data_IF_973986258626
#
_entry.id   IF_973986258626
#
_cell.length_a   1.000
_cell.length_b   1.000
_cell.length_c   1.000
_cell.angle_alpha   90.00
_cell.angle_beta   90.00
_cell.angle_gamma   90.00
#
_symmetry.space_group_name_H-M   'P 1'
#
loop_
_entity.id
_entity.type
_entity.pdbx_description
1 polymer ?
#
# COMPACT_ATOMS: atom_id res chain seq x y z
N UNK A 1 38.05 22.83 -23.56
CA UNK A 1 38.47 21.44 -23.12
C UNK A 1 38.88 21.80 -21.64
N UNK A 2 39.98 21.71 -21.90
CA UNK A 2 40.99 21.91 -20.36
C UNK A 2 41.03 22.58 -19.12
N UNK A 3 40.51 24.07 -19.80
CA UNK A 3 40.09 24.64 -18.69
C UNK A 3 39.07 24.84 -17.89
N UNK A 4 37.82 23.64 -17.89
CA UNK A 4 36.54 23.32 -17.64
C UNK A 4 36.79 21.98 -16.74
N UNK A 5 37.90 21.02 -17.13
CA UNK A 5 37.98 19.82 -16.54
C UNK A 5 38.53 19.82 -15.45
N UNK A 6 39.78 20.36 -15.42
CA UNK A 6 40.76 20.56 -14.09
C UNK A 6 39.80 21.15 -13.24
N UNK A 7 38.62 22.14 -12.70
CA UNK A 7 38.01 22.73 -11.76
C UNK A 7 37.15 21.83 -11.18
N UNK A 8 35.96 21.28 -12.63
CA UNK A 8 35.32 20.11 -12.53
C UNK A 8 35.82 19.18 -11.40
N UNK A 9 37.12 19.00 -12.05
CA UNK A 9 37.57 17.20 -11.54
C UNK A 9 37.84 17.77 -9.72
N UNK A 10 38.29 19.46 -9.78
CA UNK A 10 38.65 19.31 -7.98
C UNK A 10 37.39 19.46 -7.34
N UNK A 11 36.17 20.19 -7.91
CA UNK A 11 34.65 19.75 -7.66
C UNK A 11 34.29 18.71 -7.41
N UNK A 12 34.45 18.14 -7.77
CA UNK A 12 33.65 16.55 -7.96
C UNK A 12 34.24 15.48 -6.81
N UNK A 13 36.13 15.62 -6.71
CA UNK A 13 36.69 15.44 -5.34
C UNK A 13 36.58 15.47 -4.01
N UNK A 14 35.96 16.60 -4.04
CA UNK A 14 35.52 17.27 -3.06
C UNK A 14 33.80 16.83 -2.44
N UNK A 15 33.20 16.07 -3.24
CA UNK A 15 32.03 15.81 -3.13
C UNK A 15 32.15 14.11 -3.43
N UNK A 16 33.10 13.22 -3.42
CA UNK A 16 33.21 12.51 -3.90
C UNK A 16 32.49 11.60 -2.80
N UNK A 17 32.85 11.95 -1.64
CA UNK A 17 31.89 10.98 -0.69
C UNK A 17 30.44 11.25 -1.02
N UNK A 18 29.81 12.32 -0.94
CA UNK A 18 28.43 12.17 -1.23
C UNK A 18 27.74 11.84 -2.56
N UNK A 19 28.89 11.69 -3.50
CA UNK A 19 28.57 11.28 -5.00
C UNK A 19 28.52 10.05 -4.56
N UNK A 20 29.31 9.03 -4.09
CA UNK A 20 29.72 7.53 -3.54
C UNK A 20 28.06 7.41 -2.89
N UNK A 21 27.94 7.61 -1.71
CA UNK A 21 27.14 7.65 -1.29
C UNK A 21 25.44 7.26 -1.69
N UNK A 22 25.16 8.77 -2.61
CA UNK A 22 24.19 8.36 -3.72
C UNK A 22 24.00 7.69 -4.82
N UNK A 23 25.18 7.42 -5.37
CA UNK A 23 25.36 5.82 -6.14
C UNK A 23 25.65 4.79 -5.91
N UNK A 24 25.55 4.47 -4.18
CA UNK A 24 25.87 3.07 -4.07
C UNK A 24 27.54 2.77 -3.94
N UNK A 25 28.19 3.83 -4.09
CA UNK A 25 29.57 3.38 -3.94
C UNK A 25 30.77 4.19 -2.40
N UNK A 26 31.55 3.07 -2.61
CA UNK A 26 32.56 3.65 -0.80
C UNK A 26 33.50 3.93 -1.41
N UNK A 27 34.03 5.34 -1.22
CA UNK A 27 35.66 5.59 -1.57
C UNK A 27 36.37 5.38 -0.21
N UNK A 28 36.10 4.66 0.53
CA UNK A 28 36.79 4.36 1.84
C UNK A 28 37.92 3.43 1.60
N UNK A 29 39.23 3.91 1.64
CA UNK A 29 40.68 2.84 1.64
C UNK A 29 40.54 2.85 2.76
N UNK A 30 40.29 1.44 3.22
CA UNK A 30 40.84 1.18 4.87
C UNK A 30 42.53 1.11 4.62
N UNK A 31 43.30 2.29 5.26
CA UNK A 31 44.65 1.89 5.71
C UNK A 31 45.26 0.85 6.60
N UNK A 32 45.83 -0.02 6.62
CA UNK A 32 46.19 -1.31 7.42
C UNK A 32 45.16 -1.83 7.59
N UNK A 33 44.47 -2.44 6.74
CA UNK A 33 43.51 -3.68 6.63
C UNK A 33 44.44 -4.83 7.04
N UNK A 34 43.61 -5.45 8.04
CA UNK A 34 43.95 -6.64 8.66
C UNK A 34 43.30 -7.36 7.86
N UNK A 35 43.85 -8.44 7.15
CA UNK A 35 43.05 -9.38 6.20
C UNK A 35 42.39 -10.10 6.94
N UNK A 36 42.54 -10.74 8.39
CA UNK A 36 42.46 -11.85 9.11
C UNK A 36 41.16 -10.97 10.54
N UNK A 37 40.93 -9.52 10.33
CA UNK A 37 40.28 -9.14 11.14
C UNK A 37 38.89 -9.51 11.04
N UNK A 38 38.12 -10.01 12.06
CA UNK A 38 36.57 -10.25 11.92
C UNK A 38 35.69 -9.50 12.56
N UNK A 39 35.42 -8.17 12.30
CA UNK A 39 34.98 -7.04 13.14
C UNK A 39 33.24 -7.76 13.30
N UNK A 40 32.55 -8.11 12.56
CA UNK A 40 31.25 -8.81 12.44
C UNK A 40 31.30 -9.92 11.71
N UNK A 41 30.83 -11.16 11.93
CA UNK A 41 29.94 -11.81 11.65
C UNK A 41 28.53 -12.35 11.60
N UNK A 42 28.45 -12.25 9.94
CA UNK A 42 27.34 -12.71 9.65
C UNK A 42 26.67 -13.70 10.03
N UNK A 43 25.01 -13.66 10.63
CA UNK A 43 24.39 -14.91 10.78
C UNK A 43 23.85 -15.41 9.51
N UNK A 44 24.40 -15.30 7.79
CA UNK A 44 24.12 -16.11 6.94
C UNK A 44 24.97 -16.53 6.06
N UNK A 45 25.04 -17.36 5.24
CA UNK A 45 25.96 -17.65 4.29
C UNK A 45 26.13 -17.67 3.65
N UNK A 46 24.94 -16.59 2.94
CA UNK A 46 25.07 -16.28 1.06
C UNK A 46 23.65 -14.76 1.69
N UNK A 47 23.78 -14.17 0.59
CA UNK A 47 23.18 -13.00 0.09
C UNK A 47 21.53 -13.72 0.19
N UNK A 48 21.37 -14.49 -0.81
CA UNK A 48 20.11 -15.21 -1.00
C UNK A 48 19.70 -15.75 0.35
N UNK A 49 20.61 -16.33 1.21
CA UNK A 49 19.84 -17.00 2.84
C UNK A 49 19.16 -15.87 3.22
N UNK A 50 20.19 -14.37 3.39
CA UNK A 50 19.82 -13.04 4.13
C UNK A 50 18.59 -12.19 3.07
N UNK A 51 18.60 -12.54 1.99
CA UNK A 51 16.89 -12.10 1.32
C UNK A 51 15.89 -12.77 1.57
N UNK A 52 15.96 -14.19 1.55
CA UNK A 52 15.25 -14.80 1.46
C UNK A 52 14.44 -14.95 3.27
N UNK A 53 15.91 -14.64 4.21
CA UNK A 53 14.99 -14.65 5.65
C UNK A 53 14.48 -13.41 5.49
N UNK A 54 14.62 -11.90 5.02
CA UNK A 54 13.98 -10.88 5.63
C UNK A 54 12.60 -10.74 4.51
N UNK A 55 12.81 -11.48 3.24
CA UNK A 55 11.26 -11.52 2.93
C UNK A 55 10.00 -12.77 4.00
N UNK A 56 10.94 -13.20 4.59
CA UNK A 56 9.94 -14.36 5.61
C UNK A 56 9.33 -13.30 6.97
N UNK A 57 10.62 -12.78 7.03
CA UNK A 57 10.63 -11.62 8.51
C UNK A 57 9.62 -10.64 8.21
N UNK A 58 9.46 -9.82 6.56
CA UNK A 58 8.44 -9.11 6.05
C UNK A 58 7.35 -9.46 6.12
N UNK A 59 6.96 -11.27 6.01
CA UNK A 59 5.47 -11.56 6.32
C UNK A 59 5.10 -11.64 7.46
N UNK A 60 5.87 -12.14 8.33
CA UNK A 60 5.55 -12.24 9.69
C UNK A 60 5.26 -11.08 10.52
N UNK A 61 6.09 -10.09 9.91
CA UNK A 61 5.93 -8.35 10.84
C UNK A 61 4.22 -8.30 10.18
N UNK A 62 3.64 -8.30 8.98
CA UNK A 62 2.60 -8.02 8.31
C UNK A 62 1.46 -8.91 9.01
N UNK A 63 2.22 -10.18 9.46
CA UNK A 63 1.20 -10.81 10.31
C UNK A 63 0.55 -10.58 11.36
N UNK A 64 1.54 -10.26 12.46
CA UNK A 64 1.51 -9.72 13.73
C UNK A 64 1.35 -8.28 13.66
N UNK A 65 0.89 -7.40 12.45
CA UNK A 65 0.95 -5.82 12.49
C UNK A 65 -0.59 -5.89 12.24
N UNK A 66 -0.73 -6.31 11.22
CA UNK A 66 -2.40 -6.00 10.34
C UNK A 66 -3.69 -6.50 11.45
N UNK A 67 -4.46 -4.91 11.78
CA UNK A 67 -5.87 -4.70 12.40
C UNK A 67 -6.47 -4.93 11.93
N UNK A 68 -7.61 -5.97 12.50
CA UNK A 68 -8.79 -6.48 12.47
C UNK A 68 -9.58 -5.28 13.33
N UNK A 69 -10.21 -4.39 12.04
CA UNK A 69 -10.85 -3.22 13.02
C UNK A 69 -12.50 -3.59 13.02
N UNK A 70 -12.96 -4.24 11.94
CA UNK A 70 -14.22 -5.14 12.53
C UNK A 70 -14.67 -6.40 11.29
N UNK A 71 -15.41 -7.35 12.23
CA UNK A 71 -16.02 -8.34 11.30
C UNK A 71 -17.33 -8.63 11.57
N UNK A 72 -18.27 -8.45 10.73
CA UNK A 72 -19.59 -8.63 11.17
C UNK A 72 -19.73 -10.05 10.51
N UNK A 73 -20.97 -10.70 11.18
CA UNK A 73 -21.63 -11.77 10.11
C UNK A 73 -20.95 -12.89 10.49
N UNK A 74 -19.51 -13.04 10.98
CA UNK A 74 -18.58 -13.99 10.36
C UNK A 74 -17.85 -13.39 8.98
N UNK A 75 -17.74 -12.32 8.28
CA UNK A 75 -17.57 -12.01 7.14
C UNK A 75 -15.38 -12.72 6.87
N UNK A 76 -15.05 -12.64 7.59
CA UNK A 76 -13.92 -13.39 7.84
C UNK A 76 -13.89 -14.50 8.47
N UNK A 77 -13.28 -15.79 8.52
CA UNK A 77 -12.58 -15.98 6.99
C UNK A 77 -13.23 -16.18 5.99
N UNK A 78 -12.52 -15.81 5.03
CA UNK A 78 -13.25 -16.69 3.29
C UNK A 78 -13.02 -18.25 3.38
N UNK A 79 -13.90 -18.79 2.58
CA UNK A 79 -13.75 -20.48 2.13
C UNK A 79 -12.72 -20.39 1.27
N UNK A 80 -11.63 -21.75 1.32
CA UNK A 80 -10.24 -21.51 0.66
C UNK A 80 -10.71 -21.82 -0.74
N UNK A 81 -11.80 -22.00 -1.42
CA UNK A 81 -12.07 -21.91 -2.60
C UNK A 81 -12.70 -20.37 -3.10
N UNK A 82 -13.27 -19.84 -1.88
CA UNK A 82 -14.03 -18.24 -2.67
C UNK A 82 -13.33 -18.11 -3.38
N UNK A 83 -14.25 -17.25 -4.59
CA UNK A 83 -13.97 -16.42 -5.85
C UNK A 83 -14.62 -15.13 -5.51
N UNK A 84 -13.36 -14.30 -5.66
CA UNK A 84 -13.80 -12.62 -5.13
C UNK A 84 -13.16 -11.99 -6.12
N UNK A 85 -13.98 -10.72 -6.35
CA UNK A 85 -14.45 -9.30 -6.90
C UNK A 85 -12.89 -8.34 -6.46
N UNK A 86 -11.70 -8.06 -6.84
CA UNK A 86 -11.21 -6.58 -6.20
C UNK A 86 -10.82 -5.53 -6.74
N UNK A 87 -12.00 -4.86 -5.85
CA UNK A 87 -12.48 -3.52 -6.36
C UNK A 87 -11.35 -2.20 -6.03
N UNK A 88 -11.63 -1.52 -6.57
CA UNK A 88 -10.51 -0.27 -6.48
C UNK A 88 -9.23 -0.44 -7.47
N UNK A 89 -8.37 0.73 -8.29
CA UNK A 89 -7.11 0.63 -8.79
C UNK A 89 -6.23 0.31 -8.13
N UNK A 90 -6.17 0.47 -6.41
CA UNK A 90 -5.65 0.39 -5.51
C UNK A 90 -5.33 -0.86 -5.41
N UNK A 91 -6.31 -2.07 -5.18
CA UNK A 91 -6.09 -3.34 -5.31
C UNK A 91 -4.81 -4.11 -6.07
N UNK A 92 -5.22 -3.32 -7.49
CA UNK A 92 -3.61 -3.52 -8.84
C UNK A 92 -2.39 -2.60 -8.44
N UNK A 93 -2.65 -1.63 -7.74
CA UNK A 93 -1.70 -0.91 -7.05
C UNK A 93 -1.58 -0.34 -5.81
N UNK A 94 -0.76 -1.29 -4.78
CA UNK A 94 -0.68 -1.32 -3.39
C UNK A 94 0.33 -0.32 -3.30
N UNK A 95 0.27 0.02 -2.35
CA UNK A 95 1.72 0.34 -1.89
C UNK A 95 2.00 0.07 -0.56
N UNK A 96 3.75 -0.53 -1.19
CA UNK A 96 4.12 -1.44 -0.57
C UNK A 96 5.29 -0.42 0.31
N UNK A 97 5.57 0.57 0.00
CA UNK A 97 6.39 1.29 1.32
C UNK A 97 6.09 3.00 0.67
N UNK A 98 6.44 3.43 1.30
CA UNK A 98 6.50 5.29 1.68
C UNK A 98 7.01 5.77 0.55
N UNK A 99 7.29 7.70 0.43
CA UNK A 99 8.15 7.94 -0.45
C UNK A 99 9.78 8.37 0.33
N UNK A 100 10.55 9.03 -0.61
CA UNK A 100 11.68 9.12 -0.27
C UNK A 100 12.57 8.04 0.32
N UNK A 101 12.87 7.91 1.37
CA UNK A 101 13.83 6.80 2.05
C UNK A 101 13.13 5.41 2.49
N UNK A 102 11.76 5.76 2.07
CA UNK A 102 11.16 4.44 2.83
C UNK A 102 10.70 4.17 1.21
N UNK A 103 10.98 4.32 0.23
CA UNK A 103 10.37 4.25 -1.54
C UNK A 103 11.12 2.55 -1.25
N UNK A 104 10.77 1.41 -2.20
CA UNK A 104 11.19 0.16 -2.36
C UNK A 104 10.79 -0.45 -3.59
N UNK A 105 11.86 -0.89 -4.26
CA UNK A 105 11.63 -1.66 -5.47
C UNK A 105 10.65 -2.64 -5.43
N UNK A 106 9.02 -2.53 -5.87
CA UNK A 106 7.95 -3.23 -5.30
C UNK A 106 7.84 -4.58 -7.09
N UNK A 107 8.88 -4.11 -7.55
CA UNK A 107 9.07 -4.95 -9.15
C UNK A 107 8.62 -6.18 -8.95
N UNK A 108 9.20 -6.79 -7.89
CA UNK A 108 9.39 -8.37 -7.30
C UNK A 108 8.45 -9.21 -6.38
N UNK A 109 7.64 -7.74 -6.04
CA UNK A 109 6.58 -8.20 -4.59
C UNK A 109 5.58 -9.05 -5.39
N UNK A 110 5.06 -9.62 -4.31
CA UNK A 110 3.41 -10.07 -4.71
C UNK A 110 2.69 -9.04 -5.11
N UNK A 111 1.37 -9.47 -5.68
CA UNK A 111 0.30 -8.44 -6.18
C UNK A 111 -0.61 -9.13 -4.76
N UNK A 112 -2.03 -8.26 -4.88
CA UNK A 112 -2.92 -8.78 -4.13
C UNK A 112 -3.68 -10.23 -4.78
N UNK A 113 -4.03 -10.25 -5.83
CA UNK A 113 -4.23 -11.46 -7.08
C UNK A 113 -3.32 -12.71 -6.69
N UNK A 114 -2.15 -12.60 -6.81
CA UNK A 114 -1.01 -13.76 -6.59
C UNK A 114 -0.89 -14.25 -5.16
N UNK A 115 -1.28 -13.36 -4.22
CA UNK A 115 -1.19 -13.56 -2.82
C UNK A 115 -2.70 -14.66 -2.81
N UNK A 116 -3.85 -13.82 -3.22
CA UNK A 116 -4.91 -14.43 -3.18
C UNK A 116 -4.76 -16.04 -3.78
N UNK A 117 -4.03 -16.35 -4.92
CA UNK A 117 -4.21 -17.41 -5.63
C UNK A 117 -3.38 -18.54 -4.68
N UNK A 118 -2.01 -18.20 -3.95
CA UNK A 118 -1.43 -19.26 -3.29
C UNK A 118 -2.18 -19.47 -2.12
N UNK A 119 -3.10 -18.77 -1.54
CA UNK A 119 -3.79 -19.28 -0.81
C UNK A 119 -5.13 -20.35 -0.86
N UNK A 120 -5.25 -20.04 -2.44
CA UNK A 120 -6.57 -20.67 -2.36
C UNK A 120 -8.12 -20.10 -2.94
N UNK A 121 -8.07 -18.73 -3.31
CA UNK A 121 -8.85 -18.12 -3.40
C UNK A 121 -8.68 -17.41 -4.89
N UNK A 122 -9.76 -17.81 -6.18
CA UNK A 122 -9.54 -17.02 -7.26
C UNK A 122 -10.27 -16.02 -7.05
N UNK A 123 -8.99 -15.08 -8.13
CA UNK A 123 -9.84 -13.62 -8.35
C UNK A 123 -10.31 -13.32 -9.83
N UNK A 124 -11.05 -12.19 -9.59
CA UNK A 124 -11.97 -12.14 -10.92
C UNK A 124 -11.17 -11.58 -11.95
N UNK A 125 -10.95 -11.99 -13.07
CA UNK A 125 -9.66 -12.22 -14.55
C UNK A 125 -10.15 -10.47 -14.95
N UNK A 126 -11.58 -10.66 -14.81
CA UNK A 126 -12.19 -9.45 -16.29
C UNK A 126 -12.18 -7.85 -15.47
N UNK A 127 -11.76 -7.86 -14.00
CA UNK A 127 -12.30 -7.17 -13.40
C UNK A 127 -10.78 -6.71 -12.51
N UNK A 128 -10.04 -8.03 -12.88
CA UNK A 128 -8.03 -7.30 -12.93
C UNK A 128 -8.11 -6.90 -13.82
N UNK A 129 -8.22 -7.44 -14.65
CA UNK A 129 -7.54 -7.47 -16.48
C UNK A 129 -8.12 -5.55 -16.66
N UNK A 130 -9.31 -5.33 -16.29
CA UNK A 130 -9.80 -3.73 -16.00
C UNK A 130 -8.87 -2.84 -15.58
N UNK A 131 -8.36 -2.81 -14.35
CA UNK A 131 -7.79 -2.22 -13.85
C UNK A 131 -6.23 -1.99 -14.24
N UNK A 132 -6.02 -3.33 -14.56
CA UNK A 132 -4.06 -3.65 -15.27
C UNK A 132 -4.19 -2.99 -16.65
N UNK A 133 -4.81 -3.36 -17.43
CA UNK A 133 -4.59 -3.27 -19.01
C UNK A 133 -5.46 -2.98 -19.80
N UNK A 134 -7.04 -2.77 -19.19
CA UNK A 134 -8.07 -2.31 -19.70
C UNK A 134 -8.45 -0.71 -19.24
N UNK A 135 -9.10 -0.01 -19.48
CA UNK A 135 -10.01 1.67 -19.58
C UNK A 135 -9.31 1.48 -18.14
N UNK A 136 -9.42 1.26 -17.26
CA UNK A 136 -9.17 1.38 -15.30
C UNK A 136 -7.99 1.76 -15.46
N UNK A 137 -6.74 1.34 -16.13
CA UNK A 137 -5.54 1.53 -15.66
C UNK A 137 -4.31 2.93 -16.01
N UNK A 138 -5.54 3.76 -16.69
CA UNK A 138 -5.34 5.04 -17.07
C UNK A 138 -5.50 6.18 -15.68
N UNK A 139 -6.38 5.38 -15.13
CA UNK A 139 -7.00 6.06 -13.76
C UNK A 139 -5.58 5.83 -12.51
N UNK A 140 -4.71 4.60 -12.79
CA UNK A 140 -4.03 4.53 -11.58
C UNK A 140 -2.86 5.38 -10.89
N UNK A 141 -2.70 5.36 -9.83
CA UNK A 141 -1.82 6.04 -9.36
C UNK A 141 -0.45 6.24 -9.60
N UNK A 142 0.19 7.03 -9.66
CA UNK A 142 1.95 7.38 -10.38
C UNK A 142 2.53 6.69 -9.19
N UNK A 143 3.51 5.86 -9.75
CA UNK A 143 4.70 5.05 -8.67
C UNK A 143 4.96 5.97 -7.90
N UNK A 144 4.98 6.15 -6.65
CA UNK A 144 5.94 7.24 -5.37
C UNK A 144 7.63 6.90 -6.25
N UNK A 145 7.79 8.09 -6.87
CA UNK A 145 9.97 7.81 -6.62
C UNK A 145 10.63 8.56 -5.30
N UNK A 146 11.33 8.46 -6.04
CA UNK A 146 12.61 8.72 -3.94
C UNK A 146 12.56 10.17 -4.11
N UNK A 147 11.91 10.69 -4.66
CA UNK A 147 11.52 11.73 -4.15
C UNK A 147 10.23 12.67 -4.19
N UNK A 148 9.61 12.79 -2.86
CA UNK A 148 8.15 13.27 -2.83
C UNK A 148 7.74 14.16 -3.44
N UNK A 149 6.94 13.94 -5.12
CA UNK A 149 6.48 15.02 -5.75
C UNK A 149 4.79 14.60 -5.05
N UNK A 150 4.46 15.90 -4.60
CA UNK A 150 3.20 16.10 -3.91
C UNK A 150 1.63 15.22 -4.24
N UNK A 151 1.86 14.65 -5.14
CA UNK A 151 0.68 13.82 -5.69
C UNK A 151 -0.35 13.20 -4.58
N UNK A 152 -1.19 13.79 -3.82
CA UNK A 152 -1.98 13.48 -2.99
C UNK A 152 -3.42 13.25 -4.24
N UNK A 153 -3.30 12.15 -4.78
CA UNK A 153 -4.39 11.82 -5.72
C UNK A 153 -4.76 10.17 -4.86
N UNK A 154 -5.98 10.40 -4.69
CA UNK A 154 -6.36 8.62 -4.47
C UNK A 154 -6.30 8.23 -6.09
N UNK A 155 -6.79 8.67 -6.98
CA UNK A 155 -6.85 8.13 -8.17
C UNK A 155 -7.68 6.56 -8.31
N UNK A 156 -9.14 7.01 -8.13
CA UNK A 156 -9.93 5.96 -8.37
C UNK A 156 -10.83 5.97 -9.41
N UNK A 157 -11.16 5.03 -10.23
CA UNK A 157 -11.94 4.80 -11.53
C UNK A 157 -13.00 5.43 -11.23
N UNK A 158 -13.81 6.42 -12.43
CA UNK A 158 -15.01 6.99 -11.93
C UNK A 158 -16.04 5.46 -12.73
N UNK A 159 -16.92 5.52 -12.14
CA UNK A 159 -17.97 4.14 -11.92
C UNK A 159 -18.81 4.16 -13.33
N UNK A 160 -18.46 4.86 -13.94
CA UNK A 160 -18.88 4.96 -15.73
C UNK A 160 -18.45 4.91 -16.57
N UNK A 161 -16.76 4.48 -16.25
CA UNK A 161 -16.09 4.11 -17.27
C UNK A 161 -15.58 2.62 -17.10
N UNK A 162 -16.73 1.79 -15.90
CA UNK A 162 -16.84 0.03 -15.85
C UNK A 162 -18.05 0.03 -16.62
N UNK A 163 -17.06 -1.32 -17.47
CA UNK A 163 -18.13 -1.70 -18.86
C UNK A 163 -19.12 -2.99 -18.43
N UNK A 164 -20.27 -2.89 -19.18
CA UNK A 164 -21.32 -3.87 -18.69
C UNK A 164 -20.79 -5.22 -18.24
N UNK A 165 -19.75 -5.40 -19.29
CA UNK A 165 -18.63 -6.69 -19.02
C UNK A 165 -18.40 -6.88 -17.83
N UNK A 166 -17.45 -6.08 -17.44
CA UNK A 166 -16.79 -6.11 -16.41
C UNK A 166 -17.51 -5.93 -14.93
N UNK A 167 -18.82 -5.70 -14.77
CA UNK A 167 -19.96 -5.44 -13.90
C UNK A 167 -20.53 -6.56 -13.49
N UNK A 168 -20.80 -7.35 -14.97
CA UNK A 168 -21.74 -8.78 -15.18
C UNK A 168 -20.36 -9.97 -14.50
N UNK A 169 -19.10 -9.74 -14.37
CA UNK A 169 -18.32 -10.50 -14.35
C UNK A 169 -18.15 -10.73 -12.33
N UNK A 170 -18.55 -9.64 -12.04
CA UNK A 170 -18.74 -9.92 -10.63
C UNK A 170 -19.93 -10.94 -10.25
N UNK A 171 -20.84 -11.34 -10.87
CA UNK A 171 -21.37 -12.13 -10.12
C UNK A 171 -20.61 -13.51 -9.94
N UNK A 172 -19.85 -14.05 -11.11
CA UNK A 172 -19.12 -15.61 -10.43
C UNK A 172 -17.88 -15.37 -10.07
N UNK A 173 -17.39 -14.70 -9.53
CA UNK A 173 -16.72 -14.18 -8.19
C UNK A 173 -17.63 -13.09 -7.01
N UNK A 174 -18.73 -13.48 -6.68
CA UNK A 174 -19.12 -12.81 -5.76
C UNK A 174 -19.28 -12.96 -4.18
N UNK A 175 -18.70 -14.29 -3.82
CA UNK A 175 -18.33 -14.81 -2.65
C UNK A 175 -17.41 -13.55 -2.01
N UNK A 176 -17.11 -12.64 -2.25
CA UNK A 176 -16.72 -11.44 -1.50
C UNK A 176 -16.41 -10.07 -2.62
N UNK A 177 -16.67 -9.36 -2.52
CA UNK A 177 -15.91 -7.60 -3.09
C UNK A 177 -15.24 -7.40 -1.82
N UNK A 178 -13.50 -7.35 -2.51
CA UNK A 178 -12.27 -6.87 -1.41
C UNK A 178 -12.32 -5.78 -2.23
N UNK A 179 -12.72 -4.26 -1.42
CA UNK A 179 -12.24 -3.15 -1.88
C UNK A 179 -11.01 -2.88 -1.03
N UNK A 180 -9.83 -2.11 -1.84
CA UNK A 180 -9.07 -2.03 -1.01
C UNK A 180 -8.22 0.04 -1.08
N UNK A 181 -8.44 0.60 -0.22
CA UNK A 181 -8.23 2.01 -0.02
C UNK A 181 -7.12 2.08 0.12
N UNK A 182 -6.08 3.09 -0.66
CA UNK A 182 -4.67 3.23 0.06
C UNK A 182 -4.66 5.07 -0.25
N UNK A 183 -3.78 5.43 0.81
CA UNK A 183 -3.06 6.33 0.36
C UNK A 183 -1.65 6.37 0.78
N UNK A 184 -0.95 7.16 -0.02
CA UNK A 184 0.58 7.44 0.09
C UNK A 184 1.27 8.49 1.05
N UNK A 185 1.99 7.92 1.72
CA UNK A 185 2.44 8.95 2.81
C UNK A 185 4.08 8.96 2.75
N UNK A 186 4.93 9.64 3.39
CA UNK A 186 5.93 9.42 3.19
C UNK A 186 7.02 11.11 3.19
N UNK A 187 8.43 10.76 2.99
CA UNK A 187 9.60 11.46 3.62
C UNK A 187 9.23 13.19 2.37
N UNK A 188 9.38 13.98 2.94
CA UNK A 188 9.91 15.44 2.11
C UNK A 188 8.73 16.31 1.64
N UNK A 189 7.25 15.70 2.53
CA UNK A 189 6.29 16.70 1.97
C UNK A 189 5.21 16.24 3.05
N UNK A 190 4.53 17.34 3.53
CA UNK A 190 3.01 17.09 4.51
C UNK A 190 1.79 17.15 3.56
N UNK A 191 0.82 16.47 4.18
CA UNK A 191 -0.90 16.94 3.18
C UNK A 191 -0.86 18.27 3.09
N UNK A 192 -1.94 18.58 1.93
CA UNK A 192 -2.09 19.79 1.83
C UNK A 192 -3.20 19.70 2.28
N UNK A 193 -2.99 21.20 2.86
CA UNK A 193 -3.85 22.03 4.01
C UNK A 193 -4.57 22.43 3.55
N UNK A 194 -6.31 22.65 3.27
CA UNK A 194 -7.23 23.28 2.27
C UNK A 194 -8.80 22.09 2.28
N UNK A 195 -9.34 22.57 1.13
CA UNK A 195 -10.58 22.18 1.15
C UNK A 195 -10.73 20.91 0.20
N UNK A 196 -9.32 20.09 -0.34
CA UNK A 196 -9.40 18.71 -0.25
C UNK A 196 -8.88 17.65 0.92
N UNK A 197 -9.66 17.28 1.57
CA UNK A 197 -9.08 16.10 2.19
C UNK A 197 -8.67 14.90 1.77
N UNK A 198 -7.43 14.75 1.29
CA UNK A 198 -6.69 13.87 0.82
C UNK A 198 -6.92 12.13 1.99
N UNK A 199 -6.93 12.66 2.80
CA UNK A 199 -7.35 11.05 4.17
C UNK A 199 -8.95 10.75 4.03
N UNK A 200 -9.91 11.63 3.47
CA UNK A 200 -11.02 11.34 3.47
C UNK A 200 -11.62 10.33 2.00
N UNK A 201 -12.40 10.07 1.86
CA UNK A 201 -12.69 9.13 0.48
C UNK A 201 -13.41 10.27 -0.24
N UNK A 202 -12.66 10.66 -1.71
CA UNK A 202 -13.05 10.75 -2.82
C UNK A 202 -14.32 10.25 -3.59
N UNK A 203 -14.80 11.67 -4.43
CA UNK A 203 -16.19 10.98 -4.84
C UNK A 203 -16.39 9.56 -6.00
N UNK A 204 -14.89 9.37 -6.61
CA UNK A 204 -14.73 8.05 -7.22
C UNK A 204 -14.93 6.83 -6.02
N UNK A 205 -14.29 7.04 -5.12
CA UNK A 205 -14.20 6.10 -4.00
C UNK A 205 -15.52 5.56 -3.41
N UNK A 206 -16.32 6.53 -3.20
CA UNK A 206 -17.88 6.56 -2.40
C UNK A 206 -18.46 6.12 -4.01
N UNK A 207 -18.28 6.65 -4.72
CA UNK A 207 -19.29 5.73 -6.42
C UNK A 207 -18.65 4.78 -6.02
N UNK A 208 -17.84 3.94 -6.59
CA UNK A 208 -17.32 2.80 -6.24
C UNK A 208 -18.15 1.78 -4.70
N UNK A 209 -18.19 2.37 -3.74
CA UNK A 209 -18.38 1.73 -2.54
C UNK A 209 -19.72 1.57 -2.39
N UNK A 210 -20.38 2.86 -2.90
CA UNK A 210 -21.61 2.87 -3.05
C UNK A 210 -22.64 1.51 -4.00
N UNK A 211 -22.07 1.27 -5.18
CA UNK A 211 -22.43 0.42 -6.60
C UNK A 211 -21.58 -0.77 -5.92
N UNK A 212 -20.90 -1.03 -5.01
CA UNK A 212 -20.03 -2.67 -4.34
C UNK A 212 -21.22 -2.91 -3.18
N UNK A 213 -21.94 -2.09 -2.36
CA UNK A 213 -23.36 -2.20 -1.65
C UNK A 213 -24.37 -2.37 -2.18
N UNK A 214 -24.58 -1.57 -3.41
CA UNK A 214 -26.08 -2.09 -4.34
C UNK A 214 -25.90 -3.66 -5.00
N UNK A 215 -24.44 -3.76 -5.18
CA UNK A 215 -24.34 -5.41 -5.35
C UNK A 215 -24.46 -6.13 -4.28
N UNK A 216 -23.81 -6.35 -3.46
CA UNK A 216 -24.17 -7.07 -1.93
C UNK A 216 -25.91 -6.92 -2.00
N UNK A 217 -26.33 -5.83 -1.76
CA UNK A 217 -28.09 -5.88 -1.87
C UNK A 217 -28.72 -6.58 -2.92
N UNK A 218 -28.60 -6.53 -3.81
CA UNK A 218 -29.16 -7.41 -4.89
C UNK A 218 -28.32 -8.68 -4.81
N UNK A 219 -27.43 -9.30 -4.21
CA UNK A 219 -27.15 -10.87 -4.13
C UNK A 219 -26.13 -10.84 -4.92
N UNK A 220 -25.63 -10.17 -5.78
CA UNK A 220 -24.53 -10.12 -7.15
C UNK A 220 -23.08 -10.30 -6.20
N UNK A 221 -23.06 -9.78 -4.86
CA UNK A 221 -22.01 -10.26 -3.90
C UNK A 221 -22.54 -10.03 -2.25
N UNK A 222 -21.64 -11.54 -1.71
CA UNK A 222 -22.32 -12.01 -0.53
C UNK A 222 -21.68 -11.00 0.85
N UNK A 223 -20.92 -10.53 0.56
CA UNK A 223 -19.26 -10.11 1.60
C UNK A 223 -18.73 -8.89 1.06
N UNK A 224 -18.40 -7.66 1.44
CA UNK A 224 -17.71 -6.65 1.29
C UNK A 224 -16.51 -6.54 2.56
N UNK A 225 -15.49 -6.59 1.87
CA UNK A 225 -14.23 -6.61 2.78
C UNK A 225 -13.13 -5.41 2.37
N UNK A 226 -12.95 -4.86 3.64
CA UNK A 226 -12.28 -3.56 2.83
C UNK A 226 -10.57 -3.90 3.65
N UNK A 227 -9.75 -3.17 2.33
CA UNK A 227 -8.66 -3.08 3.53
C UNK A 227 -7.88 -1.61 2.82
N UNK A 228 -7.49 -1.51 4.04
CA UNK A 228 -6.91 -0.02 3.97
C UNK A 228 -5.35 -0.19 4.31
N UNK A 229 -4.87 0.12 3.03
CA UNK A 229 -3.30 0.20 2.61
C UNK A 229 -3.07 1.53 2.74
N UNK A 230 -2.26 1.68 4.13
CA UNK A 230 -2.24 3.14 4.15
C UNK A 230 -1.51 3.15 5.40
N UNK A 231 -0.45 3.55 5.72
CA UNK A 231 0.38 4.34 7.03
C UNK A 231 0.21 5.43 7.62
N UNK A 232 -0.87 6.73 6.59
CA UNK A 232 -1.33 7.67 7.23
C UNK A 232 -2.90 6.98 7.66
N UNK A 233 -3.41 7.44 8.29
CA UNK A 233 -4.54 7.75 9.03
C UNK A 233 -6.30 7.79 8.52
N UNK A 234 -6.29 7.46 7.70
CA UNK A 234 -7.47 7.48 6.59
C UNK A 234 -8.60 7.90 7.47
N UNK A 235 -9.19 8.92 7.04
CA UNK A 235 -10.82 9.04 7.68
C UNK A 235 -11.68 8.02 7.85
N UNK A 236 -12.65 7.42 8.79
CA UNK A 236 -13.33 6.41 8.62
C UNK A 236 -14.88 6.60 9.03
N UNK A 237 -15.21 8.09 8.95
CA UNK A 237 -16.95 8.10 9.13
C UNK A 237 -17.59 7.06 8.44
N UNK A 238 -17.13 7.02 7.24
CA UNK A 238 -17.93 5.69 6.65
C UNK A 238 -18.49 4.36 7.35
N UNK A 239 -17.67 3.95 8.38
CA UNK A 239 -17.37 3.01 8.92
C UNK A 239 -18.44 3.63 10.22
N UNK A 240 -18.47 4.36 10.82
CA UNK A 240 -19.60 4.75 11.96
C UNK A 240 -20.82 4.13 11.97
N UNK A 241 -21.66 4.68 10.66
CA UNK A 241 -22.66 4.10 10.71
C UNK A 241 -22.70 3.11 9.09
N UNK A 242 -21.97 2.35 8.84
CA UNK A 242 -21.56 1.07 7.73
C UNK A 242 -22.97 1.90 6.43
N UNK A 243 -22.03 2.71 5.83
CA UNK A 243 -23.36 3.47 4.81
C UNK A 243 -23.01 2.56 3.71
N UNK A 244 -21.87 1.99 3.38
CA UNK A 244 -21.75 1.31 2.23
C UNK A 244 -22.02 -0.47 2.53
N UNK A 245 -22.52 -0.66 3.74
CA UNK A 245 -22.47 -2.58 4.04
C UNK A 245 -20.94 -3.14 4.00
N UNK A 246 -20.52 -2.36 4.35
CA UNK A 246 -19.34 -3.47 4.53
C UNK A 246 -18.83 -4.62 5.97
N UNK A 247 -18.33 -5.27 5.63
CA UNK A 247 -18.86 -6.78 6.80
C UNK A 247 -17.54 -6.76 7.80
N UNK A 248 -16.23 -6.69 6.64
CA UNK A 248 -15.01 -6.58 7.43
C UNK A 248 -14.19 -5.82 6.96
N UNK A 249 -13.12 -4.88 8.13
CA UNK A 249 -12.44 -3.83 7.64
C UNK A 249 -11.05 -4.39 8.49
N UNK A 250 -9.93 -4.28 7.46
CA UNK A 250 -8.73 -4.93 7.86
C UNK A 250 -7.32 -3.63 7.75
N UNK A 251 -6.93 -3.26 8.88
CA UNK A 251 -5.68 -2.54 8.51
C UNK A 251 -4.97 -2.69 7.96
N UNK A 252 -3.85 -2.36 6.81
CA UNK A 252 -2.66 -3.60 6.65
C UNK A 252 -1.48 -2.52 6.25
N UNK A 253 -1.57 -0.86 6.79
CA UNK A 253 -0.18 -0.23 6.47
C UNK A 253 0.26 -0.25 5.04
N UNK A 254 1.41 0.09 5.24
CA UNK A 254 2.13 -0.60 3.65
C UNK A 254 2.98 -2.13 3.54
N UNK A 255 2.46 -2.61 2.82
CA UNK A 255 2.78 -4.24 3.28
C UNK A 255 4.23 -4.96 3.06
N UNK A 256 4.99 -3.81 2.34
CA UNK A 256 6.33 -4.40 2.29
C UNK A 256 6.26 -5.06 0.82
N UNK A 257 7.82 -5.83 0.90
CA UNK A 257 7.48 -6.98 -0.37
C UNK A 257 7.00 -7.97 -0.69
N UNK A 258 6.66 -8.79 0.88
CA UNK A 258 6.02 -10.14 1.07
C UNK A 258 4.96 -10.28 1.91
N UNK A 259 4.61 -8.98 2.38
CA UNK A 259 3.37 -8.72 3.81
C UNK A 259 1.83 -9.13 3.33
N UNK A 260 1.81 -8.80 1.77
CA UNK A 260 0.37 -8.92 1.29
C UNK A 260 0.24 -10.21 0.81
N UNK A 261 1.07 -11.48 1.59
CA UNK A 261 1.08 -12.97 1.26
C UNK A 261 0.60 -13.20 2.94
N UNK A 262 0.79 -12.36 3.91
CA UNK A 262 -0.01 -12.72 5.17
C UNK A 262 -1.41 -12.06 5.30
N UNK A 263 -1.38 -10.63 4.86
CA UNK A 263 -2.92 -10.50 4.48
C UNK A 263 -3.96 -11.77 3.89
N UNK A 264 -3.49 -11.91 2.75
CA UNK A 264 -4.18 -13.18 1.98
C UNK A 264 -4.01 -14.27 2.87
N UNK A 265 -3.05 -15.05 3.59
CA UNK A 265 -3.22 -15.62 5.09
C UNK A 265 -4.22 -15.49 6.12
N UNK A 266 -4.16 -13.95 6.40
CA UNK A 266 -5.39 -13.39 7.61
C UNK A 266 -6.95 -13.37 6.63
N UNK A 267 -7.17 -13.29 5.38
CA UNK A 267 -8.14 -13.14 4.90
C UNK A 267 -8.94 -14.84 5.08
N UNK A 268 -7.66 -15.97 4.59
CA UNK A 268 -8.31 -16.90 4.78
C UNK A 268 -8.19 -17.83 5.91
N UNK A 269 -8.08 -17.06 7.32
CA UNK A 269 -7.74 -17.60 8.39
C UNK A 269 -6.67 -18.66 8.86
N UNK A 270 -5.63 -18.48 8.20
CA UNK A 270 -4.21 -19.01 7.90
C UNK A 270 -3.58 -18.69 9.12
N UNK A 271 -3.79 -17.02 9.38
CA UNK A 271 -3.59 -16.21 10.01
C UNK A 271 -4.41 -15.53 11.30
N UNK A 272 -4.28 -15.57 12.07
CA UNK A 272 -5.17 -15.04 13.24
C UNK A 272 -4.75 -12.96 13.65
N UNK A 273 -4.81 -11.82 12.75
CA UNK A 273 -4.39 -10.65 13.08
C UNK A 273 -4.10 -10.91 14.57
N UNK A 274 -3.41 -10.22 14.87
CA UNK A 274 -3.10 -9.43 16.07
C UNK A 274 -2.60 -8.11 16.38
N UNK A 275 -2.74 -7.39 15.70
CA UNK A 275 -2.00 -6.05 15.30
C UNK A 275 -3.28 -5.06 16.25
N UNK A 276 -2.68 -4.10 16.55
CA UNK A 276 -3.42 -2.91 17.03
C UNK A 276 -2.94 -1.46 16.27
N UNK A 277 -4.16 -0.73 16.08
CA UNK A 277 -3.52 0.58 15.57
C UNK A 277 -2.88 1.40 16.45
N UNK A 278 -1.72 2.15 15.78
CA UNK A 278 -0.64 2.51 16.38
C UNK A 278 -0.82 4.41 16.75
N UNK A 279 -2.56 4.75 15.58
CA UNK A 279 -2.81 6.12 15.89
C UNK A 279 -4.46 5.99 16.10
N UNK A 280 -5.47 7.21 16.30
CA UNK A 280 -6.32 7.02 16.63
C UNK A 280 -7.27 7.28 15.07
N UNK A 281 -7.90 6.47 14.29
CA UNK A 281 -8.66 6.37 13.15
C UNK A 281 -10.19 7.54 13.53
N UNK A 282 -10.02 8.43 12.88
CA UNK A 282 -11.08 9.54 13.48
C UNK A 282 -11.83 9.56 12.24
N UNK A 283 -13.37 9.55 12.67
CA UNK A 283 -14.55 10.17 11.82
C UNK A 283 -14.68 11.14 11.32
N UNK A 284 -13.61 12.05 11.72
CA UNK A 284 -13.28 13.57 11.17
C UNK A 284 -11.87 13.97 11.79
N UNK A 285 -11.33 13.60 10.99
CA UNK A 285 -9.88 13.94 11.01
C UNK A 285 -9.39 15.77 11.47
N UNK A 286 -10.25 16.57 10.96
CA UNK A 286 -10.37 17.70 11.60
C UNK A 286 -11.04 18.20 12.90
N UNK A 287 -11.23 17.13 13.45
CA UNK A 287 -11.90 17.10 15.11
C UNK A 287 -10.40 16.92 15.89
N UNK A 288 -9.18 16.10 15.23
CA UNK A 288 -8.11 16.75 16.30
C UNK A 288 -7.47 18.46 15.96
N UNK A 289 -6.66 18.51 16.98
CA UNK A 289 -6.05 19.93 16.87
C UNK A 289 -5.01 20.16 16.29
N UNK A 290 -4.06 18.71 16.12
CA UNK A 290 -3.18 18.53 15.54
C UNK A 290 -3.05 18.81 13.51
N UNK A 291 -4.32 17.78 13.42
CA UNK A 291 -4.93 18.74 11.74
C UNK A 291 -4.94 19.92 11.46
N UNK A 292 -4.78 20.73 12.13
CA UNK A 292 -4.99 22.06 12.14
C UNK A 292 -3.53 23.56 12.15
N UNK A 293 -2.41 22.59 12.62
CA UNK A 293 -1.53 23.18 13.33
C UNK A 293 0.04 22.30 12.81
N UNK A 294 -0.64 21.44 11.53
CA UNK A 294 1.12 20.68 11.24
C UNK A 294 1.79 21.54 10.19
N UNK A 295 1.13 22.85 9.59
CA UNK A 295 2.53 23.53 8.78
C UNK A 295 3.09 24.75 10.07
N UNK A 296 3.97 25.35 9.52
CA UNK A 296 4.39 26.16 9.92
C UNK A 296 3.92 27.48 9.99
N UNK A 297 3.55 27.79 11.05
CA UNK A 297 2.67 29.16 11.37
C UNK A 297 3.64 30.54 12.22
N UNK A 298 3.70 31.83 12.16
CA UNK A 298 4.23 32.62 12.30
C UNK A 298 3.45 33.17 13.23
N UNK A 299 3.43 33.59 14.70
CA UNK A 299 2.92 34.10 15.42
C UNK A 299 3.16 35.98 15.10
N UNK A 300 2.20 36.70 14.84
CA UNK A 300 2.65 37.87 14.94
C UNK A 300 1.88 38.45 16.15
#
# INVERSE_FOLDING_TARGET
VTIVSIPLSILLQKFDNTMAARFGGSFWKLQNEDTNAQYYTSDFNSAEEMVNYGLALTQQVEAEGAALLMNNNNALPLAPDAKVSTFSSSSVNLVYGGTGSGNIDASTADTLRTALEKVGVTVNPTLWDFYTVGAGKDYARSKSGMVATSSEVTAEVPWDVYTDEVKDSVAQYGDAAIVTLSRVGGEGADLSYGEVNYLALDENEKAMLQNVAEMKKNGTVKKTILLINSANALQVDFLKNNEYDIDAALWIGDVGISGINAVAEILTGKVNPSGSLVDTYCYDNFSAPAMWNFTPTTYE
#
